data_IF_735040496590
#
_entry.id   IF_735040496590
#
_cell.length_a   1.000
_cell.length_b   1.000
_cell.length_c   1.000
_cell.angle_alpha   90.00
_cell.angle_beta   90.00
_cell.angle_gamma   90.00
#
_symmetry.space_group_name_H-M   'P 1'
#
loop_
_entity.id
_entity.type
_entity.pdbx_description
1 polymer ?
#
# COMPACT_ATOMS: atom_id res chain seq x y z
N UNK A 1 22.67 13.34 -7.36
CA UNK A 1 22.44 13.54 -8.38
C UNK A 1 20.87 14.16 -8.30
N UNK A 2 20.91 15.46 -8.75
CA UNK A 2 19.76 16.05 -9.28
C UNK A 2 18.35 14.52 -10.06
N UNK A 3 17.02 14.30 -9.23
CA UNK A 3 16.50 13.64 -9.70
C UNK A 3 16.12 14.52 -10.98
N UNK A 4 16.30 13.34 -12.05
CA UNK A 4 15.93 13.97 -13.46
C UNK A 4 14.16 14.38 -13.19
N UNK A 5 14.50 15.42 -13.09
CA UNK A 5 12.46 16.32 -13.29
C UNK A 5 11.86 15.28 -14.26
N UNK A 6 12.23 14.39 -15.06
CA UNK A 6 12.35 13.52 -16.37
C UNK A 6 10.72 12.93 -15.81
N UNK A 7 10.99 12.51 -14.65
CA UNK A 7 10.30 10.80 -14.88
C UNK A 7 8.87 11.42 -14.63
N UNK A 8 8.18 12.36 -13.90
CA UNK A 8 7.03 13.38 -14.45
C UNK A 8 7.20 14.26 -14.95
N UNK A 9 5.87 14.59 -15.42
CA UNK A 9 5.70 16.26 -15.83
C UNK A 9 5.86 17.06 -14.89
N UNK A 10 6.10 17.34 -14.50
CA UNK A 10 6.79 18.32 -13.46
C UNK A 10 5.87 19.92 -13.45
N UNK A 11 5.63 20.42 -14.51
CA UNK A 11 4.26 21.54 -15.30
C UNK A 11 3.18 21.31 -14.68
N UNK A 12 3.24 19.78 -14.41
CA UNK A 12 1.36 19.44 -14.33
C UNK A 12 1.44 18.94 -12.74
N UNK A 13 2.24 18.98 -12.07
CA UNK A 13 2.50 18.84 -10.43
C UNK A 13 2.39 20.08 -9.53
N UNK A 14 1.81 19.98 -8.81
CA UNK A 14 1.11 20.84 -7.57
C UNK A 14 2.90 21.30 -7.17
N UNK A 15 3.10 22.65 -7.15
CA UNK A 15 4.22 23.37 -6.15
C UNK A 15 4.34 22.66 -4.87
N UNK A 16 3.79 22.72 -4.05
CA UNK A 16 3.46 21.68 -2.58
C UNK A 16 4.10 20.03 -2.87
N UNK A 17 3.96 19.39 -3.72
CA UNK A 17 3.83 18.45 -3.89
C UNK A 17 5.81 18.23 -4.73
N UNK A 18 5.41 19.04 -5.85
CA UNK A 18 7.29 19.48 -5.91
C UNK A 18 8.29 19.52 -5.01
N UNK A 19 7.71 20.54 -4.18
CA UNK A 19 8.69 20.95 -2.32
C UNK A 19 9.06 19.66 -1.86
N UNK A 20 7.90 18.90 -1.86
CA UNK A 20 7.78 17.20 -0.94
C UNK A 20 8.68 16.65 -1.30
N UNK A 21 8.51 16.31 -3.03
CA UNK A 21 9.80 15.38 -3.55
C UNK A 21 10.92 16.23 -3.88
N UNK A 22 11.53 16.83 -4.28
CA UNK A 22 12.58 17.53 -3.43
C UNK A 22 13.19 17.36 -2.40
N UNK A 23 12.27 17.43 -1.20
CA UNK A 23 12.81 17.25 -0.06
C UNK A 23 13.03 15.65 0.41
N UNK A 24 12.26 14.96 -0.18
CA UNK A 24 12.79 13.72 -0.40
C UNK A 24 13.87 13.19 -0.80
N UNK A 25 13.95 13.44 -2.19
CA UNK A 25 15.74 13.10 -2.68
C UNK A 25 16.63 14.14 -1.78
N UNK A 26 16.00 15.01 -1.09
CA UNK A 26 17.57 15.45 -0.01
C UNK A 26 17.93 14.58 0.98
N UNK A 27 16.83 14.27 1.72
CA UNK A 27 16.76 13.14 2.94
C UNK A 27 17.16 11.47 2.12
N UNK A 28 16.93 11.50 0.64
CA UNK A 28 17.25 9.90 0.21
C UNK A 28 18.38 9.02 0.31
N UNK A 29 19.73 10.03 0.14
CA UNK A 29 20.59 9.33 0.57
C UNK A 29 21.05 9.25 1.57
N UNK A 30 20.91 9.95 2.75
CA UNK A 30 21.06 9.17 4.16
C UNK A 30 19.80 7.92 4.21
N UNK A 31 18.50 7.90 3.73
CA UNK A 31 17.29 7.18 3.63
C UNK A 31 18.56 5.72 2.97
N UNK A 32 18.59 5.78 2.38
CA UNK A 32 19.82 4.56 1.08
C UNK A 32 21.11 4.02 2.08
N UNK A 33 21.89 5.18 2.69
CA UNK A 33 22.72 4.44 3.73
C UNK A 33 22.28 3.75 5.01
N UNK A 34 21.05 4.31 5.54
CA UNK A 34 20.56 3.41 6.70
C UNK A 34 20.55 2.24 6.44
N UNK A 35 19.51 2.13 4.89
CA UNK A 35 18.66 0.83 4.66
C UNK A 35 19.69 -0.84 4.52
N UNK A 36 21.02 -0.48 4.31
CA UNK A 36 21.89 -1.77 4.41
C UNK A 36 21.65 -2.25 6.24
N UNK A 37 22.21 -1.07 6.94
CA UNK A 37 21.87 -2.32 8.42
C UNK A 37 20.56 -2.18 9.18
N UNK A 38 19.29 -1.24 8.23
CA UNK A 38 18.09 -1.82 8.38
C UNK A 38 17.68 -3.41 7.69
N UNK A 39 17.92 -3.57 6.97
CA UNK A 39 17.78 -4.97 5.88
C UNK A 39 19.03 -5.83 7.08
N UNK A 40 20.23 -5.54 6.91
CA UNK A 40 20.70 -6.85 8.06
C UNK A 40 20.32 -7.12 9.37
N UNK A 41 19.64 -6.00 9.85
CA UNK A 41 19.53 -6.32 11.22
C UNK A 41 17.87 -6.84 11.63
N UNK A 42 17.22 -6.89 10.45
CA UNK A 42 15.45 -6.59 10.07
C UNK A 42 15.25 -5.59 10.84
N UNK A 43 15.72 -4.80 11.79
CA UNK A 43 14.98 -3.60 12.06
C UNK A 43 14.47 -2.25 11.53
N UNK A 44 13.51 -2.08 11.86
CA UNK A 44 12.64 -0.99 11.90
C UNK A 44 13.14 0.56 11.32
N UNK A 45 13.07 1.03 10.54
CA UNK A 45 13.41 2.57 9.91
C UNK A 45 13.34 3.74 11.41
N UNK A 46 13.32 3.06 12.20
CA UNK A 46 13.15 4.24 13.29
C UNK A 46 13.24 5.87 13.14
N UNK A 47 14.98 6.11 12.10
CA UNK A 47 15.51 7.32 12.19
C UNK A 47 14.80 7.90 10.62
N UNK A 48 14.37 7.38 9.72
CA UNK A 48 13.65 7.55 8.19
C UNK A 48 12.46 7.96 8.85
N UNK A 49 11.59 7.55 9.77
CA UNK A 49 10.83 8.24 10.27
C UNK A 49 10.41 9.72 10.80
N UNK A 50 11.74 9.36 11.75
CA UNK A 50 11.83 10.75 12.45
C UNK A 50 11.74 11.85 11.60
N UNK A 51 12.80 11.92 10.50
CA UNK A 51 13.13 12.36 9.33
C UNK A 51 11.78 12.64 8.77
N UNK A 52 11.18 11.55 8.71
CA UNK A 52 9.54 12.19 7.84
C UNK A 52 8.67 12.54 8.48
N UNK A 53 8.68 12.69 9.54
CA UNK A 53 7.49 13.59 10.98
C UNK A 53 8.12 14.64 10.94
N UNK A 54 9.35 15.18 11.43
CA UNK A 54 9.78 16.26 11.16
C UNK A 54 9.60 17.20 10.16
N UNK A 55 9.53 16.89 8.85
CA UNK A 55 9.02 17.33 7.86
C UNK A 55 7.55 17.66 7.70
N UNK A 56 6.80 16.77 8.18
CA UNK A 56 5.57 17.02 8.42
C UNK A 56 4.74 16.18 7.68
N UNK A 57 5.66 14.83 6.61
CA UNK A 57 5.26 14.16 5.94
C UNK A 57 3.92 12.67 6.36
N UNK A 58 3.91 12.77 7.51
CA UNK A 58 3.29 11.76 7.95
C UNK A 58 1.75 11.93 8.07
N UNK A 59 1.51 13.29 7.02
CA UNK A 59 0.20 13.76 7.34
C UNK A 59 -0.33 14.15 5.91
N UNK A 60 0.76 13.65 4.96
CA UNK A 60 0.06 14.09 3.52
C UNK A 60 -1.37 13.62 2.66
N UNK A 61 -1.71 13.16 3.14
CA UNK A 61 -3.54 12.58 2.35
C UNK A 61 -4.58 13.26 3.46
N UNK A 62 -4.10 13.55 4.76
CA UNK A 62 -4.99 14.02 5.96
C UNK A 62 -5.40 15.66 5.04
N UNK A 63 -6.82 16.08 4.93
CA UNK A 63 -7.91 17.21 4.31
C UNK A 63 -7.01 18.54 5.75
N UNK A 64 -6.86 19.76 4.51
CA UNK A 64 -6.32 20.52 4.93
C UNK A 64 -6.91 21.57 6.35
N UNK A 65 -8.14 20.85 6.11
CA UNK A 65 -9.38 21.34 7.77
C UNK A 65 -8.49 21.01 8.52
N UNK A 66 -8.07 19.87 8.93
CA UNK A 66 -7.30 19.43 9.94
C UNK A 66 -6.04 19.37 9.93
N UNK A 67 -5.44 20.05 9.26
CA UNK A 67 -4.38 20.20 9.05
C UNK A 67 -3.22 19.52 8.76
N UNK A 68 -3.36 19.00 7.65
CA UNK A 68 -2.72 17.95 6.39
C UNK A 68 -2.53 18.98 5.34
N UNK A 69 -1.41 17.97 4.04
CA UNK A 69 -1.57 18.80 3.18
C UNK A 69 -2.49 18.48 2.02
N UNK A 70 -3.32 17.67 2.44
CA UNK A 70 -4.38 17.12 1.48
C UNK A 70 -4.19 16.96 -0.15
N UNK A 71 -3.22 15.61 -0.09
CA UNK A 71 -2.75 15.36 -1.38
C UNK A 71 -3.79 14.40 -2.00
N UNK A 72 -3.65 14.14 -3.44
CA UNK A 72 -4.71 13.28 -3.80
C UNK A 72 -3.50 11.80 -4.13
N UNK A 73 -4.75 10.66 -4.28
CA UNK A 73 -3.80 9.68 -4.04
C UNK A 73 -2.67 9.59 -5.59
N UNK A 74 -2.77 9.82 -6.86
CA UNK A 74 -1.75 10.24 -7.11
C UNK A 74 -0.69 10.86 -6.88
N UNK A 75 -0.60 12.44 -6.31
CA UNK A 75 0.22 13.00 -5.73
C UNK A 75 1.23 12.14 -4.26
N UNK A 76 0.04 11.26 -3.92
CA UNK A 76 1.11 10.40 -2.58
C UNK A 76 1.79 9.66 -3.18
N UNK A 77 1.13 8.85 -4.17
CA UNK A 77 1.65 7.60 -5.03
C UNK A 77 3.27 8.00 -5.29
N UNK A 78 3.40 9.35 -6.14
CA UNK A 78 4.57 9.80 -6.13
C UNK A 78 5.33 9.97 -5.07
N UNK A 79 5.04 10.35 -4.27
CA UNK A 79 5.58 10.35 -2.71
C UNK A 79 6.88 9.25 -2.34
N UNK A 80 5.45 8.40 -2.01
CA UNK A 80 5.27 6.85 -1.90
C UNK A 80 6.56 6.40 -3.15
N UNK A 81 6.65 6.72 -4.16
CA UNK A 81 7.90 5.70 -5.00
C UNK A 81 9.13 6.32 -4.76
N UNK A 82 9.00 7.72 -4.69
CA UNK A 82 10.52 8.36 -4.30
C UNK A 82 11.18 8.02 -3.06
N UNK A 83 10.23 8.08 -1.88
CA UNK A 83 10.67 7.00 -1.34
C UNK A 83 11.12 5.50 -1.05
N UNK A 84 10.80 5.00 -2.03
CA UNK A 84 10.95 3.64 -2.57
C UNK A 84 12.12 3.32 -3.23
N UNK A 85 12.45 4.26 -4.00
CA UNK A 85 13.55 4.38 -4.67
C UNK A 85 14.89 4.17 -3.83
N UNK A 86 15.02 4.89 -2.68
CA UNK A 86 16.08 4.89 -1.17
C UNK A 86 15.99 3.62 -0.50
N UNK A 87 14.57 3.46 -0.19
CA UNK A 87 14.44 2.45 0.82
C UNK A 87 13.13 1.87 0.54
N UNK A 88 12.87 0.95 0.38
CA UNK A 88 11.51 -0.09 0.19
C UNK A 88 10.59 -0.26 1.42
N UNK A 89 11.64 -0.64 2.63
CA UNK A 89 10.83 -0.94 4.10
C UNK A 89 10.62 0.12 4.57
N UNK A 90 10.95 1.55 4.24
CA UNK A 90 10.80 2.87 4.35
C UNK A 90 9.12 3.26 3.58
N UNK A 91 9.11 2.95 2.40
CA UNK A 91 8.37 3.44 2.07
C UNK A 91 7.30 2.20 1.91
N UNK A 92 7.41 1.20 1.95
CA UNK A 92 5.97 0.36 2.81
C UNK A 92 5.25 0.35 3.79
N UNK A 93 6.33 0.68 4.72
CA UNK A 93 5.57 0.77 6.15
C UNK A 93 4.73 2.44 6.31
N UNK A 94 5.78 3.34 5.70
CA UNK A 94 5.09 4.90 5.25
C UNK A 94 3.57 4.75 4.52
N UNK A 95 3.53 3.82 3.60
CA UNK A 95 2.19 3.69 3.05
C UNK A 95 1.20 2.61 4.15
N UNK A 96 1.39 2.00 4.91
CA UNK A 96 0.63 1.36 5.88
C UNK A 96 -0.20 2.50 6.71
N UNK A 97 1.07 3.26 7.19
CA UNK A 97 -0.01 4.74 8.05
C UNK A 97 -0.39 5.45 7.53
N UNK A 98 -0.18 5.78 6.15
CA UNK A 98 -0.85 6.75 5.18
C UNK A 98 -2.26 5.82 4.99
N UNK A 99 -2.36 4.76 4.25
CA UNK A 99 -3.42 3.90 4.11
C UNK A 99 -4.44 3.93 5.16
N UNK A 100 -4.29 4.19 6.35
CA UNK A 100 -5.04 4.67 7.37
C UNK A 100 -5.74 6.22 7.63
N UNK A 101 -5.05 7.18 7.10
CA UNK A 101 -5.44 8.30 6.47
C UNK A 101 -6.15 8.59 5.45
N UNK A 102 -5.73 7.59 4.47
CA UNK A 102 -6.61 7.57 3.00
C UNK A 102 -7.91 6.89 3.01
N UNK A 103 -8.13 6.18 3.81
CA UNK A 103 -9.24 5.22 4.33
C UNK A 103 -10.35 5.92 5.21
N UNK A 104 -9.60 6.93 6.13
CA UNK A 104 -10.78 8.04 6.86
C UNK A 104 -10.89 8.87 6.04
N UNK A 105 -10.08 9.16 4.86
CA UNK A 105 -10.70 10.39 4.03
C UNK A 105 -11.08 10.17 2.59
N UNK A 106 -10.83 9.32 2.05
CA UNK A 106 -11.45 9.01 0.92
C UNK A 106 -12.47 7.98 0.99
N UNK A 107 -13.28 6.70 2.16
CA UNK A 107 -14.39 6.95 1.91
C UNK A 107 -15.00 7.66 2.55
N UNK A 108 -14.91 8.85 3.42
CA UNK A 108 -16.20 9.47 3.56
C UNK A 108 -16.38 10.21 2.49
N UNK A 109 -15.54 10.57 1.42
CA UNK A 109 -15.99 11.49 -0.14
C UNK A 109 -16.74 11.22 -0.59
N UNK A 110 -17.02 9.90 -0.50
CA UNK A 110 -17.66 8.99 -1.51
C UNK A 110 -19.12 9.19 -1.67
N UNK A 111 -20.02 9.40 -3.06
CA UNK A 111 -20.63 10.12 -4.08
C UNK A 111 -22.18 9.57 -3.01
N UNK A 112 -21.75 7.75 -2.95
CA UNK A 112 -22.72 7.24 -2.85
C UNK A 112 -23.58 7.31 -0.88
N UNK A 113 -22.52 7.48 -0.59
CA UNK A 113 -23.15 8.06 1.32
C UNK A 113 -23.99 9.05 1.23
N UNK A 114 -25.15 7.89 2.54
CA UNK A 114 -26.13 9.19 2.93
C UNK A 114 -25.24 10.24 4.05
N UNK A 115 -26.40 10.97 3.90
CA UNK A 115 -25.81 12.37 5.21
C UNK A 115 -25.76 11.84 6.64
N UNK A 116 -26.95 10.82 6.85
CA UNK A 116 -26.33 9.76 7.94
C UNK A 116 -24.99 9.29 7.99
N UNK A 117 -24.75 8.65 7.10
CA UNK A 117 -23.63 8.22 7.13
C UNK A 117 -22.45 8.46 7.20
N UNK A 118 -21.99 10.06 6.99
CA UNK A 118 -21.65 11.28 6.52
C UNK A 118 -21.91 11.76 8.40
N UNK A 119 -22.71 11.94 9.13
CA UNK A 119 -22.88 12.23 9.63
C UNK A 119 -22.09 11.60 11.09
N UNK A 120 -22.11 10.06 10.78
CA UNK A 120 -22.16 9.32 11.85
C UNK A 120 -20.32 8.90 11.91
N UNK A 121 -19.96 9.33 10.09
CA UNK A 121 -18.51 9.06 10.08
C UNK A 121 -17.36 10.43 10.35
N UNK A 122 -18.06 11.67 10.22
CA UNK A 122 -17.45 12.82 10.08
C UNK A 122 -16.66 13.14 11.91
N UNK A 123 -17.41 12.91 13.34
CA UNK A 123 -16.72 12.89 14.13
C UNK A 123 -15.40 11.52 14.76
N UNK A 124 -15.53 10.40 13.98
CA UNK A 124 -14.66 9.29 14.15
C UNK A 124 -13.37 9.53 13.31
N UNK A 125 -13.97 10.00 11.71
CA UNK A 125 -12.64 10.51 10.87
C UNK A 125 -11.76 11.85 11.75
N UNK A 126 -11.97 12.80 12.23
CA UNK A 126 -11.60 13.50 12.85
C UNK A 126 -10.68 13.43 13.94
N UNK A 127 -11.65 12.31 14.82
CA UNK A 127 -10.43 11.84 15.89
C UNK A 127 -8.93 11.03 14.99
N UNK A 128 -8.95 10.32 14.21
CA UNK A 128 -8.16 9.36 13.60
C UNK A 128 -6.99 11.08 12.73
N UNK A 129 -7.35 11.78 12.01
CA UNK A 129 -6.85 13.00 11.90
C UNK A 129 -5.94 13.97 12.98
N UNK A 130 -7.20 14.02 13.93
CA UNK A 130 -6.16 14.45 15.29
C UNK A 130 -5.32 13.55 15.77
N UNK A 131 -5.43 11.96 15.80
CA UNK A 131 -4.21 11.43 16.30
C UNK A 131 -3.07 11.47 15.84
N UNK A 132 -2.91 11.35 14.09
CA UNK A 132 -1.91 11.55 13.58
C UNK A 132 -1.15 13.10 13.45
N UNK A 133 -2.14 13.82 13.24
CA UNK A 133 -1.65 15.71 13.50
C UNK A 133 -0.74 16.53 14.54
N UNK A 134 -1.80 16.31 15.41
CA UNK A 134 -1.76 16.91 16.81
C UNK A 134 -0.97 15.72 17.98
N UNK A 135 -1.21 14.87 17.57
CA UNK A 135 -0.25 13.86 18.87
C UNK A 135 0.43 12.90 17.67
N UNK A 136 0.66 13.75 16.65
CA UNK A 136 2.25 12.65 15.84
C UNK A 136 2.02 10.74 15.92
N UNK A 137 0.30 10.02 16.33
CA UNK A 137 0.27 9.14 16.23
C UNK A 137 0.91 8.08 15.06
N UNK A 138 1.62 7.41 14.77
CA UNK A 138 1.94 6.32 13.74
C UNK A 138 0.48 5.17 13.82
N UNK A 139 0.33 4.94 12.35
CA UNK A 139 -0.60 3.66 12.45
C UNK A 139 -0.30 2.66 11.78
N UNK A 140 -0.68 1.59 12.35
CA UNK A 140 -0.46 0.09 11.11
C UNK A 140 -1.78 -0.62 10.81
N UNK A 141 -2.08 -0.99 9.55
CA UNK A 141 -3.27 -1.49 8.89
C UNK A 141 -3.13 -3.34 8.93
N UNK A 142 -3.21 -4.07 9.89
CA UNK A 142 -3.16 -5.28 9.72
C UNK A 142 -4.56 -5.75 9.31
N UNK A 143 -4.46 -6.33 8.17
CA UNK A 143 -5.86 -6.90 7.71
C UNK A 143 -5.53 -8.13 7.06
N UNK A 144 -4.31 -8.91 6.69
CA UNK A 144 -4.52 -10.50 6.88
C UNK A 144 -4.41 -11.29 8.02
N UNK A 145 -4.53 -12.88 7.52
CA UNK A 145 -4.67 -13.62 8.52
C UNK A 145 -4.27 -15.35 8.07
N UNK A 146 -4.27 -15.63 8.76
CA UNK A 146 -3.20 -17.06 8.45
C UNK A 146 -4.50 -18.24 7.81
N UNK A 147 -4.48 -18.60 6.55
CA UNK A 147 -5.82 -19.22 6.04
C UNK A 147 -6.87 -18.63 5.66
N UNK A 148 -6.96 -17.44 5.82
CA UNK A 148 -8.10 -16.22 5.35
C UNK A 148 -7.73 -15.77 4.14
N UNK A 149 -8.27 -15.89 3.08
CA UNK A 149 -8.44 -14.57 1.95
C UNK A 149 -9.63 -14.10 1.92
N UNK A 150 -9.26 -12.76 2.75
CA UNK A 150 -10.67 -11.82 3.02
C UNK A 150 -11.44 -11.31 2.01
N UNK A 151 -11.06 -11.81 1.03
CA UNK A 151 -11.74 -10.75 -0.10
C UNK A 151 -12.98 -11.84 -0.84
N UNK A 152 -12.77 -13.09 -0.44
CA UNK A 152 -13.68 -14.13 -0.54
C UNK A 152 -14.51 -14.46 0.28
N UNK A 153 -13.98 -14.45 2.31
CA UNK A 153 -14.50 -14.64 3.09
C UNK A 153 -14.44 -13.82 4.16
N UNK A 154 -15.49 -13.59 5.36
CA UNK A 154 -15.29 -12.68 6.53
C UNK A 154 -13.96 -12.86 7.03
N UNK A 155 -13.72 -11.77 7.65
CA UNK A 155 -12.52 -11.83 8.52
C UNK A 155 -12.70 -12.74 9.94
N UNK A 156 -12.04 -13.33 10.29
CA UNK A 156 -11.56 -14.36 11.00
C UNK A 156 -11.79 -14.45 12.78
N UNK A 157 -10.81 -12.79 12.71
CA UNK A 157 -10.83 -12.11 13.97
C UNK A 157 -12.41 -11.42 14.30
N UNK A 158 -12.57 -11.87 15.21
CA UNK A 158 -14.12 -11.23 15.73
C UNK A 158 -14.04 -10.17 16.78
N UNK A 159 -15.48 -9.53 17.23
CA UNK A 159 -15.64 -8.63 17.63
C UNK A 159 -16.83 -9.33 18.77
N UNK A 160 -16.80 -9.05 19.67
CA UNK A 160 -18.81 -9.63 20.57
C UNK A 160 -19.03 -8.47 21.13
N UNK A 161 -19.99 -7.72 21.08
CA UNK A 161 -20.82 -6.62 21.65
C UNK A 161 -20.65 -7.09 23.37
N UNK A 162 -20.27 -6.11 24.05
CA UNK A 162 -20.66 -6.60 26.05
C UNK A 162 -20.84 -5.47 25.99
N UNK A 163 -21.24 -5.02 27.64
CA UNK A 163 -21.80 -3.74 28.30
C UNK A 163 -20.18 -2.55 27.91
N UNK A 164 -20.86 -1.59 27.53
CA UNK A 164 -19.69 -0.22 26.96
C UNK A 164 -18.94 -0.49 25.87
N UNK A 165 -19.05 -1.75 24.98
CA UNK A 165 -18.63 -1.77 23.82
C UNK A 165 -18.07 -3.01 23.55
N UNK A 166 -17.32 -3.51 23.01
CA UNK A 166 -16.69 -4.69 22.63
C UNK A 166 -15.81 -5.46 22.88
N UNK A 167 -15.31 -6.53 22.90
CA UNK A 167 -14.07 -7.78 23.13
C UNK A 167 -13.64 -7.87 21.50
N UNK A 168 -12.67 -7.88 20.83
CA UNK A 168 -11.97 -8.66 19.92
C UNK A 168 -11.19 -9.47 20.30
N UNK A 169 -11.10 -10.53 19.27
CA UNK A 169 -10.26 -11.67 19.75
C UNK A 169 -9.78 -11.91 18.38
N UNK A 170 -8.68 -12.62 18.16
CA UNK A 170 -8.25 -13.21 17.01
C UNK A 170 -6.57 -13.16 16.70
N UNK A 171 -5.98 -13.10 15.69
CA UNK A 171 -4.69 -13.47 15.07
C UNK A 171 -4.72 -12.32 13.71
N UNK A 172 -3.70 -11.58 13.91
CA UNK A 172 -3.39 -10.98 12.67
C UNK A 172 -1.78 -11.25 12.12
N UNK A 173 -1.60 -11.57 10.46
CA UNK A 173 -0.32 -11.61 10.34
C UNK A 173 0.23 -10.64 9.32
N UNK A 174 1.54 -10.42 9.40
CA UNK A 174 1.87 -9.57 8.42
C UNK A 174 1.96 -7.84 8.72
N UNK A 175 1.50 -7.94 10.34
CA UNK A 175 1.27 -6.78 10.85
C UNK A 175 2.70 -5.73 10.67
N UNK A 176 2.88 -5.05 9.20
CA UNK A 176 3.90 -4.09 9.52
C UNK A 176 3.82 -3.13 10.17
N UNK A 177 5.19 -2.78 10.55
CA UNK A 177 5.37 -1.53 11.97
C UNK A 177 4.86 -2.14 13.48
N UNK A 178 5.11 -3.36 13.55
CA UNK A 178 4.80 -3.93 14.81
C UNK A 178 5.30 -3.92 15.76
N UNK A 179 4.85 -3.14 16.93
CA UNK A 179 5.44 -3.25 18.28
C UNK A 179 6.59 -0.95 17.77
N UNK A 180 6.15 -0.78 16.78
CA UNK A 180 6.45 0.43 16.11
C UNK A 180 5.88 1.37 16.36
N UNK A 181 4.93 1.06 15.69
CA UNK A 181 3.27 1.87 15.40
C UNK A 181 2.67 2.46 16.92
N UNK A 182 1.90 3.24 16.97
CA UNK A 182 1.17 3.41 18.03
C UNK A 182 -0.09 2.95 18.34
N UNK A 183 -0.62 3.04 16.69
CA UNK A 183 -2.16 2.02 16.49
C UNK A 183 -2.48 1.46 15.69
N UNK A 184 -3.21 0.13 15.75
CA UNK A 184 -3.21 -1.05 14.66
C UNK A 184 -4.85 -0.77 14.18
N UNK A 185 -4.98 -0.32 12.95
CA UNK A 185 -6.53 -0.64 12.48
C UNK A 185 -6.80 -1.66 12.33
N UNK A 186 -7.62 -2.26 13.20
CA UNK A 186 -8.04 -3.94 12.94
C UNK A 186 -8.98 -3.86 12.53
N UNK A 187 -9.40 -5.03 11.45
CA UNK A 187 -10.18 -5.02 10.88
C UNK A 187 -10.87 -6.53 11.34
N UNK A 188 -12.23 -6.47 11.97
CA UNK A 188 -12.82 -7.56 12.21
C UNK A 188 -14.34 -7.95 11.69
N UNK A 189 -14.66 -9.13 12.64
CA UNK A 189 -16.21 -9.10 12.08
C UNK A 189 -17.06 -9.33 13.47
N UNK A 190 -18.19 -8.72 13.76
CA UNK A 190 -19.10 -8.95 14.35
C UNK A 190 -19.93 -10.17 14.43
N UNK A 191 -19.53 -10.81 15.70
CA UNK A 191 -20.41 -12.18 15.84
C UNK A 191 -21.61 -11.78 16.50
N UNK A 192 -22.92 -12.35 16.02
CA UNK A 192 -24.01 -12.54 17.23
C UNK A 192 -24.31 -14.49 17.09
N UNK A 193 -24.65 -14.33 18.19
CA UNK A 193 -25.03 -15.83 18.50
C UNK A 193 -25.77 -16.23 17.60
N UNK A 194 -25.61 -17.63 17.10
CA UNK A 194 -26.27 -18.53 16.47
C UNK A 194 -26.52 -17.63 14.66
N UNK A 195 -25.96 -16.85 14.01
CA UNK A 195 -25.72 -16.82 13.51
C UNK A 195 -24.12 -16.30 12.50
N UNK A 196 -24.53 -16.85 11.29
CA UNK A 196 -23.17 -17.12 10.57
C UNK A 196 -22.27 -15.86 10.19
N UNK A 197 -21.33 -15.23 10.26
CA UNK A 197 -20.42 -14.13 10.26
C UNK A 197 -20.89 -14.29 8.41
N UNK A 198 -20.73 -12.56 8.37
CA UNK A 198 -21.27 -12.21 7.08
C UNK A 198 -20.14 -10.75 6.82
N UNK A 199 -19.62 -10.75 5.48
CA UNK A 199 -19.15 -9.41 5.15
C UNK A 199 -19.75 -7.53 5.58
N UNK A 200 -21.10 -7.90 5.54
CA UNK A 200 -21.57 -6.55 5.92
C UNK A 200 -21.31 -6.62 7.54
N UNK A 201 -20.94 -7.89 8.40
CA UNK A 201 -20.72 -7.33 9.87
C UNK A 201 -19.22 -6.81 9.84
N UNK A 202 -19.01 -6.42 9.04
CA UNK A 202 -17.41 -6.02 9.20
C UNK A 202 -16.90 -4.89 9.84
N UNK A 203 -16.47 -4.60 11.32
CA UNK A 203 -16.10 -3.54 11.78
C UNK A 203 -14.27 -3.08 11.92
N UNK A 204 -13.96 -2.21 11.69
CA UNK A 204 -12.30 -1.65 11.93
C UNK A 204 -12.46 -0.49 13.36
N UNK A 205 -11.95 -1.22 13.95
CA UNK A 205 -11.21 -0.34 15.31
C UNK A 205 -9.87 -0.08 15.40
N UNK A 206 -9.43 1.09 16.05
CA UNK A 206 -8.15 1.57 15.90
C UNK A 206 -8.14 1.73 17.42
N UNK A 207 -6.85 0.15 17.39
CA UNK A 207 -6.41 0.27 18.88
C UNK A 207 -5.10 0.21 19.07
N UNK A 208 -4.64 1.16 20.47
CA UNK A 208 -3.57 1.60 20.56
C UNK A 208 -2.99 0.49 21.38
N UNK A 209 -1.57 0.33 20.80
CA UNK A 209 -0.39 -0.61 21.06
C UNK A 209 -0.65 -1.34 22.79
N UNK A 210 -0.71 -0.14 23.55
CA UNK A 210 -1.08 -0.68 25.08
C UNK A 210 -1.73 -1.46 25.19
N UNK A 211 -2.85 -1.25 24.25
CA UNK A 211 -4.48 -2.04 25.29
C UNK A 211 -3.99 -3.40 25.86
N UNK A 212 -4.31 -3.37 26.81
CA UNK A 212 -4.91 -4.78 27.24
C UNK A 212 -5.20 -5.84 26.81
N UNK A 213 -4.80 -7.03 26.46
CA UNK A 213 -5.16 -8.18 25.06
C UNK A 213 -4.40 -8.21 24.11
N UNK A 214 -3.73 -7.22 23.63
CA UNK A 214 -3.04 -7.45 22.26
C UNK A 214 -1.24 -7.35 23.08
N UNK A 215 -0.88 -8.41 21.97
CA UNK A 215 0.68 -8.52 21.94
C UNK A 215 1.00 -9.12 20.88
N UNK A 216 1.94 -8.60 20.88
CA UNK A 216 3.17 -8.88 18.89
C UNK A 216 4.10 -9.85 19.36
N UNK A 217 4.15 -10.77 18.46
CA UNK A 217 4.19 -12.36 18.36
C UNK A 217 4.76 -12.38 17.15
N UNK A 218 6.19 -13.76 17.51
CA UNK A 218 6.89 -13.99 16.45
C UNK A 218 8.44 -13.19 16.04
N UNK A 219 8.82 -13.38 15.42
CA UNK A 219 9.90 -13.12 14.58
C UNK A 219 9.88 -12.59 13.25
N UNK A 220 10.65 -11.97 12.52
CA UNK A 220 10.18 -11.18 11.39
C UNK A 220 11.77 -11.29 10.65
N UNK A 221 11.67 -12.42 9.53
CA UNK A 221 12.64 -12.87 9.07
C UNK A 221 12.70 -13.55 7.64
N UNK A 222 12.07 -12.02 6.77
CA UNK A 222 11.38 -12.69 5.38
C UNK A 222 12.95 -12.68 4.20
N UNK A 223 12.37 -13.09 2.90
CA UNK A 223 13.43 -12.41 2.08
C UNK A 223 13.55 -11.12 1.70
N UNK A 224 13.20 -10.49 1.51
CA UNK A 224 13.12 -8.67 1.40
C UNK A 224 12.01 -8.23 2.58
N UNK A 225 11.80 -7.02 2.63
CA UNK A 225 11.28 -5.87 2.86
C UNK A 225 11.80 -6.54 4.62
N UNK A 226 12.99 -6.61 5.27
CA UNK A 226 12.94 -7.22 6.03
C UNK A 226 13.09 -5.95 7.29
N UNK A 227 13.04 -4.56 6.81
CA UNK A 227 13.39 -3.78 7.85
C UNK A 227 11.52 -3.10 7.95
N UNK A 228 10.51 -3.85 7.56
CA UNK A 228 9.19 -3.41 7.98
C UNK A 228 8.20 -3.98 8.93
N UNK A 229 9.29 -5.01 10.02
CA UNK A 229 8.76 -5.49 11.19
C UNK A 229 7.71 -5.66 10.82
N UNK A 230 6.84 -6.69 10.13
CA UNK A 230 5.57 -7.33 9.58
C UNK A 230 5.50 -8.98 10.34
N UNK A 231 5.23 -8.23 12.07
CA UNK A 231 5.36 -9.73 13.00
C UNK A 231 3.87 -9.79 13.54
N UNK A 232 3.61 -10.96 13.68
CA UNK A 232 2.29 -11.23 14.17
C UNK A 232 1.34 -10.47 15.35
N UNK A 233 0.28 -10.16 15.02
CA UNK A 233 -0.23 -9.30 16.59
C UNK A 233 -1.38 -10.63 16.89
N UNK A 234 -1.46 -11.03 18.39
CA UNK A 234 -2.81 -11.90 18.71
C UNK A 234 -3.82 -10.27 19.84
N UNK A 235 -4.63 -11.06 19.29
CA UNK A 235 -5.74 -9.94 20.40
C UNK A 235 -6.35 -11.29 21.13
N UNK A 236 -6.82 -10.79 22.44
CA UNK A 236 -7.28 -11.98 23.58
C UNK A 236 -8.17 -10.60 24.46
N UNK A 237 -9.32 -11.20 24.29
CA UNK A 237 -10.36 -10.00 25.02
C UNK A 237 -9.88 -8.37 24.96
N UNK A 238 -9.48 -8.17 23.55
CA UNK A 238 -9.25 -6.78 23.70
C UNK A 238 -10.46 -5.61 23.86
N UNK A 239 -10.80 -5.18 24.96
CA UNK A 239 -11.83 -4.13 25.13
C UNK A 239 -11.59 -3.38 24.12
N UNK A 240 -12.74 -2.67 23.58
CA UNK A 240 -12.73 -1.52 22.59
C UNK A 240 -14.46 -1.02 22.93
N UNK A 241 -14.42 0.48 22.69
CA UNK A 241 -15.98 1.18 22.88
C UNK A 241 -16.19 1.96 21.38
N UNK A 242 -17.04 2.43 21.44
CA UNK A 242 -17.34 3.19 20.39
C UNK A 242 -16.47 4.19 19.72
N UNK A 243 -15.97 5.24 20.47
CA UNK A 243 -14.90 5.75 21.00
C UNK A 243 -13.57 5.26 19.49
N UNK A 244 -13.65 3.88 20.04
CA UNK A 244 -12.42 3.26 19.05
C UNK A 244 -12.54 2.89 17.59
N UNK A 245 -13.78 3.01 17.11
CA UNK A 245 -14.42 3.14 15.76
C UNK A 245 -13.36 3.80 15.16
N UNK A 246 -13.07 3.55 13.95
CA UNK A 246 -12.44 3.91 12.47
C UNK A 246 -13.72 4.82 11.96
N UNK A 247 -14.27 3.95 11.48
CA UNK A 247 -15.76 4.63 10.83
C UNK A 247 -16.47 3.67 11.16
N UNK A 248 -18.04 4.29 11.36
CA UNK A 248 -19.59 3.46 10.83
C UNK A 248 -19.55 1.94 10.81
N UNK A 249 -20.38 1.34 11.61
CA UNK A 249 -20.08 -0.41 11.56
C UNK A 249 -20.73 -0.82 9.58
N UNK A 250 -20.30 -1.80 9.11
CA UNK A 250 -20.86 -2.02 7.72
C UNK A 250 -20.02 -1.19 6.99
N UNK A 251 -19.61 0.49 6.97
CA UNK A 251 -19.34 1.23 5.88
C UNK A 251 -17.72 0.80 5.48
N UNK A 252 -16.98 0.05 5.82
CA UNK A 252 -16.04 -0.58 4.70
C UNK A 252 -16.60 -1.04 3.96
N UNK A 253 -17.29 -2.32 3.98
CA UNK A 253 -17.77 -3.19 3.17
C UNK A 253 -18.41 -2.05 2.17
N UNK A 254 -19.19 -1.14 2.98
CA UNK A 254 -20.62 -0.41 1.64
C UNK A 254 -19.71 0.15 1.06
N UNK A 255 -18.10 0.76 1.08
CA UNK A 255 -17.68 1.66 0.56
C UNK A 255 -16.65 1.03 -0.26
N UNK A 256 -15.74 -0.35 0.62
CA UNK A 256 -14.65 -0.46 -0.37
C UNK A 256 -14.37 -1.05 -1.87
N UNK A 257 -15.77 -1.77 -2.65
CA UNK A 257 -16.13 -1.82 -3.52
C UNK A 257 -16.01 -0.44 -4.83
N UNK A 258 -16.44 0.53 -4.17
CA UNK A 258 -16.63 1.66 -4.75
C UNK A 258 -15.18 2.37 -5.24
N UNK A 259 -13.98 2.23 -4.05
CA UNK A 259 -12.89 2.56 -4.29
C UNK A 259 -11.40 1.87 -4.62
N UNK A 260 -11.39 0.39 -5.41
CA UNK A 260 -10.15 -0.42 -5.41
C UNK A 260 -8.65 -0.18 -5.52
N UNK A 261 -8.90 1.19 -6.08
CA UNK A 261 -6.85 2.06 -6.41
C UNK A 261 -6.69 2.43 -5.08
N UNK A 262 -7.46 2.29 -3.64
CA UNK A 262 -6.77 2.85 -2.07
C UNK A 262 -5.94 0.99 -2.23
N UNK A 263 -6.57 0.10 -2.59
CA UNK A 263 -5.73 -0.75 -2.51
C UNK A 263 -4.46 -1.78 -3.32
N UNK A 264 -4.06 -0.67 -4.21
CA UNK A 264 -3.74 -0.65 -4.70
C UNK A 264 -1.83 0.34 -4.52
N UNK A 265 -2.33 1.27 -3.19
CA UNK A 265 -1.51 1.91 -3.23
C UNK A 265 -0.01 0.75 -2.12
N UNK A 266 0.26 -0.20 -2.86
CA UNK A 266 1.53 -0.85 -2.12
C UNK A 266 2.44 -0.79 -3.59
N UNK A 267 1.80 -0.21 -4.59
CA UNK A 267 2.72 -0.39 -5.45
C UNK A 267 3.38 0.99 -5.79
N UNK A 268 3.23 2.00 -5.52
CA UNK A 268 3.89 3.35 -5.33
C UNK A 268 5.32 2.70 -5.00
N UNK A 269 5.54 1.80 -3.83
CA UNK A 269 7.06 1.42 -3.08
C UNK A 269 7.32 0.42 -4.22
N UNK A 270 7.04 -0.20 -4.83
CA UNK A 270 7.81 -1.13 -5.81
C UNK A 270 8.13 -0.40 -7.31
N UNK A 271 7.23 0.63 -7.81
CA UNK A 271 8.01 1.63 -8.39
C UNK A 271 8.95 2.49 -8.19
N UNK A 272 9.27 2.80 -6.72
CA UNK A 272 10.21 3.00 -6.39
C UNK A 272 11.45 2.51 -6.40
N UNK A 273 11.36 1.02 -6.34
CA UNK A 273 12.29 0.13 -6.08
C UNK A 273 13.16 -0.60 -7.41
N UNK A 274 11.94 -0.43 -8.33
CA UNK A 274 12.37 -0.66 -9.82
C UNK A 274 13.21 0.25 -10.27
N UNK A 275 12.89 1.38 -10.09
CA UNK A 275 13.58 3.25 -10.00
C UNK A 275 15.00 3.05 -9.27
N UNK A 276 15.16 2.65 -8.33
CA UNK A 276 16.51 2.67 -7.66
C UNK A 276 17.46 1.90 -8.45
N UNK A 277 16.93 0.47 -8.46
CA UNK A 277 17.36 -0.50 -9.18
C UNK A 277 17.85 -0.09 -10.32
N UNK A 278 17.40 0.90 -11.51
CA UNK A 278 17.81 1.18 -12.88
C UNK A 278 19.03 2.18 -12.74
N UNK A 279 18.44 3.11 -11.36
CA UNK A 279 19.34 4.35 -11.33
C UNK A 279 20.80 4.24 -10.73
N UNK A 280 20.79 3.17 -10.03
CA UNK A 280 21.90 2.18 -9.56
C UNK A 280 22.79 1.75 -10.73
N UNK A 281 21.98 1.05 -11.57
CA UNK A 281 22.63 -0.03 -12.55
C UNK A 281 23.24 1.29 -14.03
N UNK A 282 22.79 2.45 -13.42
CA UNK A 282 23.17 3.26 -14.88
C UNK A 282 24.25 4.32 -14.11
N UNK A 283 24.54 4.24 -12.36
CA UNK A 283 25.34 4.74 -12.00
C UNK A 283 26.74 4.15 -12.47
N UNK A 284 26.00 2.94 -11.81
CA UNK A 284 27.65 1.51 -12.22
C UNK A 284 28.22 1.87 -13.15
N UNK A 285 27.45 1.29 -14.28
CA UNK A 285 27.87 1.45 -15.60
C UNK A 285 28.46 2.72 -16.13
N UNK A 286 28.09 3.92 -15.34
CA UNK A 286 29.06 5.20 -16.13
C UNK A 286 30.20 5.06 -15.42
N UNK A 287 30.59 4.13 -13.92
CA UNK A 287 31.11 4.59 -12.85
C UNK A 287 31.23 5.90 -12.61
N UNK A 288 30.04 6.51 -11.62
CA UNK A 288 29.56 7.81 -11.38
C UNK A 288 29.16 7.35 -9.70
N UNK A 289 29.24 6.04 -9.10
CA UNK A 289 28.68 5.71 -8.24
C UNK A 289 30.09 6.31 -7.03
N UNK A 290 29.46 7.23 -5.76
CA UNK A 290 30.33 7.19 -4.58
C UNK A 290 31.09 6.19 -4.29
N UNK A 291 32.69 6.39 -3.77
CA UNK A 291 33.61 5.02 -3.34
C UNK A 291 33.99 4.09 -4.33
N UNK A 292 33.19 3.96 -5.84
CA UNK A 292 33.17 2.98 -6.62
C UNK A 292 34.45 3.82 -7.51
N UNK A 293 35.59 2.49 -7.74
CA UNK A 293 36.51 2.59 -9.05
C UNK A 293 35.57 3.52 -10.51
N UNK A 294 36.28 4.25 -11.18
CA UNK A 294 36.05 4.63 -12.11
C UNK A 294 36.23 4.18 -13.35
N UNK A 295 35.35 2.98 -13.58
CA UNK A 295 35.37 2.18 -14.54
C UNK A 295 34.38 2.34 -15.36
N UNK A 296 34.00 2.60 -16.70
CA UNK A 296 33.69 3.15 -17.55
C UNK A 296 33.27 1.83 -18.58
N UNK A 297 31.92 1.18 -17.77
CA UNK A 297 31.38 -0.02 -18.72
C UNK A 297 30.71 -0.32 -19.79
N UNK A 298 29.68 1.21 -19.84
CA UNK A 298 28.47 1.39 -20.95
C UNK A 298 29.43 1.33 -22.21
N UNK A 299 30.72 1.09 -22.63
CA UNK A 299 30.96 0.93 -24.23
C UNK A 299 30.71 -0.60 -24.73
N UNK A 300 30.14 -1.27 -23.61
CA UNK A 300 29.59 -2.92 -24.02
C UNK A 300 28.31 -2.62 -24.60
N UNK A 301 28.44 -3.37 -26.07
CA UNK A 301 27.13 -3.09 -26.64
C UNK A 301 25.72 -4.14 -25.65
N UNK A 302 26.02 -4.84 -25.06
CA UNK A 302 25.20 -5.89 -24.22
C UNK A 302 24.61 -5.18 -23.16
N UNK A 303 25.63 -4.50 -21.99
CA UNK A 303 25.24 -3.29 -20.88
C UNK A 303 23.97 -2.57 -21.46
N UNK A 304 24.33 -1.90 -22.53
CA UNK A 304 23.66 -0.64 -23.22
C UNK A 304 22.34 -1.23 -23.85
N UNK A 305 22.35 -2.57 -24.19
CA UNK A 305 21.02 -3.57 -24.56
C UNK A 305 20.08 -3.39 -23.50
N UNK A 306 20.57 -4.20 -22.43
CA UNK A 306 20.29 -4.33 -20.94
C UNK A 306 19.24 -3.27 -20.08
N UNK A 307 20.30 -1.89 -19.85
CA UNK A 307 19.85 -0.64 -19.69
C UNK A 307 18.53 0.28 -20.69
N UNK A 308 18.44 -0.43 -22.09
CA UNK A 308 17.53 0.15 -22.77
C UNK A 308 16.31 -0.62 -22.47
N UNK A 309 16.33 -2.29 -22.46
CA UNK A 309 15.05 -2.84 -21.76
C UNK A 309 14.73 -2.45 -20.96
N UNK A 310 15.31 -2.07 -19.35
CA UNK A 310 15.16 -1.82 -18.27
C UNK A 310 14.00 -0.20 -18.39
N UNK A 311 14.99 0.31 -19.35
CA UNK A 311 14.42 2.11 -19.31
C UNK A 311 12.59 1.92 -20.12
N UNK A 312 12.60 1.16 -21.28
CA UNK A 312 11.56 0.69 -21.81
C UNK A 312 10.06 0.41 -20.82
N UNK A 313 10.75 -0.30 -19.83
CA UNK A 313 9.81 -1.69 -19.31
C UNK A 313 9.42 -0.83 -18.11
N UNK A 314 10.50 0.31 -17.14
CA UNK A 314 10.08 1.27 -16.21
C UNK A 314 9.17 2.24 -17.31
N UNK A 315 9.33 3.26 -17.99
CA UNK A 315 8.59 3.77 -18.86
C UNK A 315 7.34 3.53 -19.11
N UNK A 316 6.71 2.62 -19.25
CA UNK A 316 5.58 1.57 -19.80
C UNK A 316 4.78 1.65 -18.59
N UNK A 317 5.34 0.77 -17.37
CA UNK A 317 5.04 0.81 -15.95
C UNK A 317 4.62 2.16 -15.55
N UNK A 318 5.69 2.99 -15.60
CA UNK A 318 5.29 4.50 -14.63
C UNK A 318 3.81 4.96 -15.60
N UNK A 319 3.71 5.09 -16.97
CA UNK A 319 2.79 5.53 -17.63
C UNK A 319 1.72 5.46 -17.48
N UNK A 320 1.65 3.70 -17.76
CA UNK A 320 0.47 3.14 -17.30
C UNK A 320 -0.63 3.14 -15.47
N UNK A 321 0.62 3.35 -15.18
CA UNK A 321 0.98 3.53 -13.02
C UNK A 321 0.30 4.84 -13.29
N UNK A 322 0.21 5.84 -13.88
CA UNK A 322 0.62 7.24 -13.43
C UNK A 322 -0.99 7.41 -13.63
N UNK A 323 -1.06 6.95 -15.15
CA UNK A 323 -2.55 6.97 -15.54
C UNK A 323 -3.68 6.54 -14.56
N UNK A 324 -3.76 4.99 -14.12
CA UNK A 324 -4.09 4.95 -13.12
C UNK A 324 -4.33 5.40 -11.29
N UNK A 325 -3.45 6.28 -11.34
CA UNK A 325 -3.05 6.98 -10.03
C UNK A 325 -4.02 8.30 -10.10
N UNK A 326 -3.92 8.67 -11.33
CA UNK A 326 -4.36 10.32 -11.69
C UNK A 326 -5.53 10.35 -11.83
N UNK A 327 -6.30 8.84 -13.36
CA UNK A 327 -7.79 8.51 -12.54
C UNK A 327 -8.79 8.33 -11.70
N UNK A 328 -7.82 7.94 -9.95
CA UNK A 328 -8.45 7.75 -9.23
C UNK A 328 -9.54 8.47 -9.09
N UNK A 329 -10.65 7.60 -8.30
CA UNK A 329 -11.84 7.91 -8.02
C UNK A 329 -12.53 7.57 -7.66
N UNK A 330 -13.50 8.06 -6.45
CA UNK A 330 -15.25 7.10 -6.35
C UNK A 330 -15.54 6.45 -7.31
N UNK A 331 -16.22 5.42 -7.44
CA UNK A 331 -17.08 4.93 -8.65
C UNK A 331 -16.23 4.95 -9.76
N UNK A 332 -15.43 4.44 -9.54
CA UNK A 332 -14.68 4.12 -11.61
C UNK A 332 -15.39 3.43 -12.70
N UNK A 333 -14.91 3.91 -13.28
CA UNK A 333 -15.62 3.00 -14.37
C UNK A 333 -14.92 1.45 -14.77
N UNK A 334 -15.25 0.50 -15.57
CA UNK A 334 -14.78 -0.79 -15.41
C UNK A 334 -13.46 -0.59 -16.61
N UNK A 335 -13.77 0.09 -17.03
CA UNK A 335 -12.08 0.21 -17.82
C UNK A 335 -10.76 1.24 -16.99
N UNK A 336 -11.08 1.96 -15.91
CA UNK A 336 -10.29 2.84 -15.03
C UNK A 336 -9.70 1.29 -14.20
N UNK A 337 -10.48 0.75 -13.50
CA UNK A 337 -10.53 -0.71 -12.74
C UNK A 337 -9.74 -1.66 -13.50
N UNK A 338 -10.12 -1.89 -14.46
CA UNK A 338 -9.28 -3.07 -15.21
C UNK A 338 -7.82 -2.01 -16.04
N UNK A 339 -7.30 -0.76 -15.68
CA UNK A 339 -6.26 0.10 -16.26
C UNK A 339 -5.46 -0.42 -14.25
N UNK A 340 -6.31 -0.24 -13.03
CA UNK A 340 -5.92 -0.20 -11.78
C UNK A 340 -5.18 -1.65 -11.85
N UNK A 341 -5.52 -2.44 -12.05
CA UNK A 341 -5.38 -4.15 -12.10
C UNK A 341 -3.77 -4.22 -13.05
N UNK A 342 -4.20 -3.72 -14.02
CA UNK A 342 -3.31 -3.94 -15.26
C UNK A 342 -1.90 -2.84 -14.65
N UNK A 343 -2.20 -2.16 -13.91
CA UNK A 343 -1.23 -0.81 -13.34
C UNK A 343 -0.27 -1.53 -12.63
N UNK A 344 -1.13 -2.23 -11.41
CA UNK A 344 -0.68 -3.31 -10.25
C UNK A 344 0.07 -4.14 -10.64
N UNK A 345 -0.05 -5.23 -11.66
CA UNK A 345 0.13 -6.28 -12.10
C UNK A 345 1.56 -5.87 -12.58
N UNK A 346 1.60 -4.69 -13.45
CA UNK A 346 2.83 -4.87 -14.25
C UNK A 346 4.05 -4.07 -13.45
N UNK A 347 3.56 -3.25 -12.52
CA UNK A 347 4.52 -2.69 -10.98
C UNK A 347 5.42 -3.64 -10.54
N UNK A 348 4.43 -4.80 -9.76
CA UNK A 348 4.20 -5.83 -8.97
C UNK A 348 4.96 -6.69 -9.46
N UNK A 349 5.49 -7.36 -11.10
CA UNK A 349 6.01 -7.96 -11.51
C UNK A 349 7.35 -7.49 -12.47
N UNK A 350 7.30 -6.29 -12.73
CA UNK A 350 8.22 -5.47 -13.60
C UNK A 350 9.15 -4.77 -12.65
N UNK A 351 8.79 -4.86 -11.56
CA UNK A 351 10.02 -4.42 -10.81
C UNK A 351 11.02 -5.53 -10.28
N UNK A 352 10.56 -6.56 -10.17
CA UNK A 352 11.35 -7.74 -10.32
C UNK A 352 11.86 -8.41 -11.58
N UNK A 353 11.44 -7.72 -12.77
CA UNK A 353 12.10 -8.07 -13.84
C UNK A 353 13.56 -6.91 -13.94
N UNK A 354 13.18 -5.70 -13.59
CA UNK A 354 14.12 -4.74 -13.80
C UNK A 354 14.92 -5.15 -12.55
N UNK A 355 14.92 -5.61 -11.44
CA UNK A 355 16.08 -6.03 -10.39
C UNK A 355 16.67 -6.97 -11.12
N UNK A 356 16.35 -8.29 -11.36
CA UNK A 356 17.13 -9.49 -11.94
C UNK A 356 17.77 -8.94 -13.32
N UNK A 357 17.33 -8.27 -14.30
CA UNK A 357 18.10 -7.83 -14.84
C UNK A 357 19.16 -6.54 -14.54
N UNK A 358 19.08 -5.92 -13.85
CA UNK A 358 20.10 -5.24 -13.13
C UNK A 358 21.24 -6.13 -12.65
N UNK A 359 20.86 -6.72 -11.72
CA UNK A 359 21.72 -7.81 -11.36
C UNK A 359 22.90 -8.63 -12.28
N UNK A 360 22.21 -9.10 -13.21
CA UNK A 360 23.00 -9.68 -14.17
C UNK A 360 24.08 -9.33 -14.79
N UNK A 361 23.06 -7.72 -15.04
CA UNK A 361 24.17 -6.28 -15.97
C UNK A 361 25.14 -5.81 -15.25
N UNK A 362 25.15 -5.42 -13.98
CA UNK A 362 25.91 -5.18 -13.28
C UNK A 362 27.11 -6.00 -12.58
N UNK A 363 26.48 -7.90 -12.47
CA UNK A 363 27.74 -8.59 -12.97
C UNK A 363 27.76 -8.92 -11.39
N UNK A 364 29.16 -9.73 -11.38
CA UNK A 364 29.02 -10.78 -10.06
C UNK A 364 28.89 -9.69 -8.75
N UNK A 365 30.11 -8.62 -8.67
CA UNK A 365 30.04 -7.58 -7.45
C UNK A 365 28.30 -7.35 -6.87
N UNK A 366 27.55 -7.34 -7.85
CA UNK A 366 26.21 -7.22 -7.79
C UNK A 366 25.44 -7.79 -6.55
N UNK A 367 26.16 -9.19 -6.11
CA UNK A 367 25.48 -10.21 -5.49
C UNK A 367 26.22 -9.69 -4.15
N UNK A 368 27.14 -8.76 -3.88
CA UNK A 368 27.28 -8.72 -2.38
C UNK A 368 26.62 -7.70 -1.58
N UNK A 369 26.47 -7.81 -0.05
CA UNK A 369 25.32 -6.99 0.46
C UNK A 369 25.56 -5.53 0.91
N UNK A 370 27.17 -5.66 0.27
CA UNK A 370 27.44 -3.82 0.26
C UNK A 370 27.30 -3.02 -1.18
N UNK A 371 26.40 -3.52 -1.74
CA UNK A 371 26.10 -3.07 -2.69
C UNK A 371 24.12 -3.40 -2.29
N UNK A 372 23.48 -2.00 -2.86
CA UNK A 372 22.43 -2.32 -3.12
C UNK A 372 21.13 -3.32 -3.80
N UNK A 373 21.66 -3.35 -4.88
CA UNK A 373 20.84 -4.39 -6.19
C UNK A 373 20.17 -5.58 -4.87
N UNK A 374 21.32 -6.42 -4.38
CA UNK A 374 20.98 -7.67 -4.26
C UNK A 374 19.78 -7.47 -3.14
N UNK A 375 19.62 -6.43 -2.26
CA UNK A 375 18.50 -6.06 -1.29
C UNK A 375 17.59 -5.61 -2.09
N UNK A 376 17.68 -4.68 -3.37
CA UNK A 376 16.27 -4.41 -4.24
C UNK A 376 15.79 -5.40 -5.12
N UNK A 377 16.58 -6.37 -5.08
CA UNK A 377 16.07 -7.91 -5.43
C UNK A 377 15.43 -8.74 -5.13
N UNK A 378 15.78 -8.83 -3.33
CA UNK A 378 14.88 -9.54 -2.73
C UNK A 378 13.74 -8.61 -2.01
N UNK A 379 13.76 -7.24 -2.40
CA UNK A 379 12.97 -6.74 -1.76
C UNK A 379 11.66 -6.27 -3.30
N UNK A 380 11.74 -6.39 -4.04
CA UNK A 380 11.11 -6.64 -5.26
C UNK A 380 10.24 -7.67 -5.77
N UNK A 381 10.71 -8.50 -5.31
CA UNK A 381 9.85 -10.20 -5.46
C UNK A 381 8.53 -9.85 -4.18
N UNK A 382 8.72 -9.22 -2.95
CA UNK A 382 7.69 -8.89 -1.90
C UNK A 382 6.33 -8.72 -2.75
N UNK A 383 5.86 -7.95 -3.64
CA UNK A 383 4.89 -6.89 -4.09
C UNK A 383 3.79 -7.88 -4.44
N UNK A 384 4.46 -8.64 -5.25
CA UNK A 384 4.06 -9.68 -6.29
C UNK A 384 3.09 -10.82 -5.68
N UNK A 385 3.25 -10.76 -4.54
CA UNK A 385 2.96 -11.60 -3.11
C UNK A 385 2.13 -11.40 -1.80
N UNK A 386 1.57 -9.87 -2.31
CA UNK A 386 0.50 -9.07 -1.64
C UNK A 386 -0.64 -9.45 -1.51
N UNK A 387 -1.66 -9.68 -0.63
CA UNK A 387 -2.64 -9.36 -0.67
C UNK A 387 -3.28 -7.90 -0.51
N UNK A 388 -4.73 -7.65 -0.95
CA UNK A 388 -5.50 -8.62 -2.02
C UNK A 388 -4.95 -8.39 -3.25
N UNK A 389 -3.63 -8.15 -3.62
CA UNK A 389 -4.08 -7.78 -5.39
C UNK A 389 -2.07 -9.08 -5.36
N UNK A 390 -2.82 -10.10 -5.04
CA UNK A 390 -1.20 -10.79 -5.53
C UNK A 390 -1.46 -11.17 -7.11
N UNK A 391 -0.11 -11.17 -7.90
CA UNK A 391 -0.37 -11.60 -9.32
C UNK A 391 -1.43 -12.46 -9.72
N UNK A 392 -0.97 -13.64 -9.51
CA UNK A 392 -2.50 -14.40 -9.62
C UNK A 392 -3.94 -14.46 -9.24
N UNK A 393 -4.01 -13.44 -8.45
CA UNK A 393 -5.56 -12.73 -8.20
C UNK A 393 -5.49 -11.47 -9.17
N UNK A 394 -4.62 -10.94 -9.71
CA UNK A 394 -4.58 -9.76 -10.54
C UNK A 394 -5.53 -10.31 -12.11
N UNK A 395 -4.24 -11.34 -12.23
CA UNK A 395 -4.46 -12.04 -13.66
C UNK A 395 -5.51 -12.50 -14.00
N UNK A 396 -6.03 -12.93 -12.32
CA UNK A 396 -7.89 -13.87 -12.81
C UNK A 396 -8.71 -12.70 -12.94
N UNK A 397 -8.70 -12.13 -12.00
CA UNK A 397 -9.89 -10.72 -12.28
C UNK A 397 -9.93 -9.82 -13.52
N UNK A 398 -7.81 -9.77 -14.40
CA UNK A 398 -8.06 -9.14 -15.95
C UNK A 398 -9.03 -9.97 -16.67
N UNK A 399 -8.76 -11.50 -16.40
CA UNK A 399 -9.23 -12.45 -17.45
C UNK A 399 -10.98 -12.58 -17.12
N UNK A 400 -11.42 -12.77 -16.29
CA UNK A 400 -12.78 -12.51 -15.49
C UNK A 400 -13.27 -11.26 -16.52
N UNK A 401 -13.03 -9.91 -16.15
CA UNK A 401 -13.84 -8.73 -16.30
C UNK A 401 -13.95 -8.77 -18.04
N UNK A 402 -12.90 -9.15 -18.68
CA UNK A 402 -12.53 -9.47 -19.94
C UNK A 402 -13.65 -10.49 -21.04
N UNK A 403 -13.75 -11.99 -20.14
CA UNK A 403 -14.32 -12.92 -20.87
C UNK A 403 -15.56 -12.91 -20.57
N UNK A 404 -16.06 -12.64 -19.55
CA UNK A 404 -17.27 -12.87 -19.06
C UNK A 404 -18.34 -11.21 -18.93
N UNK A 405 -19.55 -11.74 -19.16
CA UNK A 405 -20.41 -10.12 -19.12
C UNK A 405 -21.14 -10.51 -17.59
N UNK A 406 -22.04 -9.49 -17.38
CA UNK A 406 -21.93 -8.89 -15.96
C UNK A 406 -23.05 -10.01 -15.04
N UNK A 407 -23.92 -10.35 -15.96
CA UNK A 407 -25.01 -11.43 -16.16
C UNK A 407 -24.12 -12.94 -15.80
N UNK A 408 -22.93 -13.17 -16.17
CA UNK A 408 -22.30 -14.73 -15.85
C UNK A 408 -21.63 -14.57 -14.53
N UNK A 409 -20.80 -13.49 -14.03
CA UNK A 409 -20.05 -13.09 -13.09
C UNK A 409 -21.00 -14.04 -11.97
N UNK A 410 -22.00 -14.26 -12.11
CA UNK A 410 -22.47 -14.75 -10.90
C UNK A 410 -22.42 -16.39 -10.81
N UNK A 411 -22.08 -17.35 -12.12
CA UNK A 411 -22.01 -18.51 -12.08
C UNK A 411 -20.84 -19.24 -12.84
N UNK A 412 -19.77 -18.56 -12.27
CA UNK A 412 -18.34 -18.57 -12.86
C UNK A 412 -18.03 -20.46 -12.73
N UNK A 413 -17.85 -21.17 -13.14
CA UNK A 413 -17.15 -22.72 -12.99
C UNK A 413 -16.16 -22.48 -12.40
N UNK A 414 -16.14 -23.48 -11.01
CA UNK A 414 -14.91 -23.66 -10.58
C UNK A 414 -14.65 -22.50 -8.72
N UNK A 415 -15.80 -21.34 -9.24
CA UNK A 415 -16.27 -20.48 -8.01
C UNK A 415 -16.99 -21.64 -7.05
N UNK A 416 -16.74 -23.08 -6.27
CA UNK A 416 -17.56 -23.40 -5.35
C UNK A 416 -17.46 -23.26 -4.12
N UNK A 417 -17.70 -22.02 -3.51
CA UNK A 417 -17.68 -21.41 -2.83
C UNK A 417 -17.42 -19.72 -2.55
N UNK A 418 -17.45 -18.96 -3.89
CA UNK A 418 -17.73 -17.60 -3.86
C UNK A 418 -15.90 -16.91 -3.69
N UNK A 419 -15.09 -17.43 -4.03
CA UNK A 419 -13.58 -17.17 -4.02
C UNK A 419 -13.66 -16.13 -5.06
N UNK A 420 -14.33 -15.89 -5.43
CA UNK A 420 -14.32 -14.47 -6.63
C UNK A 420 -15.57 -13.62 -6.24
N UNK A 421 -15.41 -13.53 -4.37
CA UNK A 421 -16.67 -12.93 -4.55
C UNK A 421 -17.25 -11.96 -3.78
N UNK A 422 -18.15 -11.50 -4.19
CA UNK A 422 -19.27 -10.66 -3.25
C UNK A 422 -18.60 -9.05 -3.14
N UNK A 423 -16.86 -8.86 -2.80
CA UNK A 423 -16.31 -7.19 -2.41
C UNK A 423 -15.96 -7.34 -3.61
N UNK A 424 -15.66 -7.76 -5.02
CA UNK A 424 -15.70 -7.55 -5.96
C UNK A 424 -16.85 -7.44 -7.37
N UNK A 425 -17.52 -8.48 -6.97
CA UNK A 425 -19.20 -8.60 -7.62
C UNK A 425 -20.26 -7.83 -7.21
N UNK A 426 -20.11 -6.97 -6.46
CA UNK A 426 -21.16 -6.18 -6.12
C UNK A 426 -20.72 -4.79 -6.55
N UNK A 427 -19.21 -4.41 -7.34
CA UNK A 427 -18.62 -3.68 -8.21
C UNK A 427 -19.41 -4.05 -9.83
N UNK A 428 -19.58 -5.35 -10.29
CA UNK A 428 -20.17 -5.23 -11.74
C UNK A 428 -21.99 -4.25 -11.36
N UNK A 429 -22.77 -4.24 -10.28
CA UNK A 429 -23.81 -4.07 -10.54
C UNK A 429 -23.99 -2.53 -10.23
N UNK A 430 -22.18 -1.85 -9.95
CA UNK A 430 -21.88 -0.64 -9.88
C UNK A 430 -21.28 0.61 -10.60
N UNK A 431 -20.78 -0.68 -11.59
CA UNK A 431 -20.29 0.09 -13.01
C UNK A 431 -21.27 0.00 -14.09
N UNK A 432 -22.51 -0.48 -14.23
CA UNK A 432 -23.76 -0.22 -15.24
C UNK A 432 -24.38 1.03 -14.63
N UNK A 433 -24.17 1.93 -15.62
CA UNK A 433 -24.32 3.30 -15.70
C UNK A 433 -25.81 4.13 -15.28
N UNK A 434 -26.79 3.14 -15.20
CA UNK A 434 -28.04 3.11 -15.18
C UNK A 434 -28.68 3.20 -13.41
N UNK A 435 -27.52 3.19 -13.11
CA UNK A 435 -28.35 3.37 -11.23
C UNK A 435 -28.85 5.10 -10.99
N UNK A 436 -27.68 5.44 -11.46
CA UNK A 436 -26.66 7.15 -11.15
C UNK A 436 -28.24 8.20 -11.67
N UNK A 437 -28.94 7.37 -13.09
CA UNK A 437 -30.09 8.26 -13.65
C UNK A 437 -31.12 8.12 -13.31
N UNK A 438 -31.85 7.97 -12.10
CA UNK A 438 -32.79 7.36 -11.22
C UNK A 438 -33.23 8.21 -10.22
N UNK A 439 -32.85 9.82 -9.45
CA UNK A 439 -33.48 10.32 -8.92
C UNK A 439 -33.31 11.84 -9.22
#
# INVERSE_FOLDING_TARGET
>A
MSVPADYYDMTRVRPEVAAVLNRINELGPTFAERAFGIDEDASFPVDNYKDLAAEGFMTLTVPKEHGGHEFSLGEYAMVGAEIGKYCGATALTFNMHNSSMMWSRFMYEMPHLTDEDRAAFAPLRARQFKRAVAEQGIYSQPISEAGNNWTSKPIQTNCVKVEGGWKINGFKKFASLAGYCDYYSIVCTEHFEGVEPRHEDTMIFVVHKDMPGLSVKGEWDPLGMRGTNSRDLILKDVFVTEDDLMMPSGLFIKTLPYWPHMMATLSPTYMGVAQGAYDFTVGYLSGKLPGMPLIDRRMFATKRHAVGQMYARLSSMRALWWQAFTEAQGLPSQAQVLRMYSAQYNVMEGAQEIAALAIRTCGGQSMLKSLPLERMYRDSRCGALMLPYTTEIMEDYLSVLTLYDEDELDNLPGDEGGARSSLWRGNAGAWGGDQIAAE
#
